data_IF_301799028684
#
_entry.id   IF_301799028684
#
_cell.length_a   1.000
_cell.length_b   1.000
_cell.length_c   1.000
_cell.angle_alpha   90.00
_cell.angle_beta   90.00
_cell.angle_gamma   90.00
#
_symmetry.space_group_name_H-M   'P 1'
#
loop_
_entity.id
_entity.type
_entity.pdbx_description
1 polymer ?
#
# COMPACT_ATOMS: atom_id res chain seq x y z
N UNK A 1 -12.89 -33.28 51.42
CA UNK A 1 -12.54 -32.88 49.87
C UNK A 1 -12.44 -34.09 49.35
N UNK A 2 -13.50 -34.39 48.94
CA UNK A 2 -13.02 -36.04 48.02
C UNK A 2 -12.29 -35.82 46.71
N UNK A 3 -11.21 -37.13 46.48
CA UNK A 3 -10.52 -37.19 45.66
C UNK A 3 -11.08 -36.63 43.91
N UNK A 4 -12.36 -36.78 44.10
CA UNK A 4 -12.85 -36.25 42.88
C UNK A 4 -13.23 -34.79 42.79
N UNK A 5 -13.31 -34.33 44.14
CA UNK A 5 -13.71 -32.87 43.79
C UNK A 5 -12.11 -32.46 43.38
N UNK A 6 -10.97 -32.82 44.04
CA UNK A 6 -9.91 -32.56 43.43
C UNK A 6 -9.45 -32.90 41.85
N UNK A 7 -10.21 -33.70 41.41
CA UNK A 7 -9.45 -34.11 40.13
C UNK A 7 -10.22 -33.26 39.22
N UNK A 8 -11.78 -32.43 39.47
CA UNK A 8 -12.51 -31.37 38.76
C UNK A 8 -11.91 -30.02 38.47
N UNK A 9 -11.24 -29.52 40.01
CA UNK A 9 -10.72 -28.22 39.68
C UNK A 9 -9.42 -28.29 39.10
N UNK A 10 -8.65 -29.40 38.97
CA UNK A 10 -7.74 -29.31 38.42
C UNK A 10 -8.02 -29.27 36.67
N UNK A 11 -8.74 -30.25 36.31
CA UNK A 11 -9.47 -29.93 34.91
C UNK A 11 -9.67 -29.10 34.52
N UNK A 12 -10.85 -28.20 35.23
CA UNK A 12 -10.88 -26.82 34.85
C UNK A 12 -10.09 -25.91 35.02
N UNK A 13 -8.96 -26.10 35.95
CA UNK A 13 -7.41 -25.15 35.90
C UNK A 13 -6.63 -25.31 34.59
N UNK A 14 -6.89 -26.40 34.06
CA UNK A 14 -6.20 -26.66 32.93
C UNK A 14 -6.81 -26.24 32.04
N UNK A 15 -7.84 -26.59 31.52
CA UNK A 15 -8.62 -25.88 30.46
C UNK A 15 -8.82 -24.39 30.59
N UNK A 16 -9.11 -23.59 31.49
CA UNK A 16 -8.54 -22.45 31.52
C UNK A 16 -7.53 -21.22 31.01
N UNK A 17 -6.34 -22.41 31.93
CA UNK A 17 -4.71 -22.10 31.06
C UNK A 17 -5.04 -22.30 29.62
N UNK A 18 -5.57 -23.49 28.83
CA UNK A 18 -5.51 -23.42 27.71
C UNK A 18 -6.25 -22.46 26.97
N UNK A 19 -7.45 -21.77 27.31
CA UNK A 19 -7.83 -20.97 26.65
C UNK A 19 -7.34 -19.52 26.77
N UNK A 20 -6.39 -19.20 28.13
CA UNK A 20 -5.94 -17.88 27.98
C UNK A 20 -4.33 -17.86 27.06
N UNK A 21 -4.33 -19.06 26.98
CA UNK A 21 -2.66 -19.67 26.43
C UNK A 21 -2.86 -19.48 24.35
N UNK A 22 -4.66 -19.65 24.19
CA UNK A 22 -4.67 -19.59 22.73
C UNK A 22 -5.97 -18.03 23.05
N UNK A 23 -5.84 -17.26 23.43
CA UNK A 23 -5.84 -15.79 23.33
C UNK A 23 -4.82 -15.06 23.11
N UNK A 24 -3.84 -15.31 23.87
CA UNK A 24 -3.03 -14.60 23.76
C UNK A 24 -1.62 -14.88 22.50
N UNK A 25 -1.93 -16.47 22.05
CA UNK A 25 -1.30 -16.72 20.80
C UNK A 25 -1.64 -15.84 19.63
N UNK A 26 -3.29 -16.05 19.40
CA UNK A 26 -3.93 -15.38 18.85
C UNK A 26 -3.69 -13.62 18.54
N UNK A 27 -3.69 -12.96 19.70
CA UNK A 27 -3.53 -11.66 20.27
C UNK A 27 -1.68 -11.49 19.24
N UNK A 28 -1.13 -12.18 19.75
CA UNK A 28 0.82 -12.22 19.47
C UNK A 28 0.87 -12.60 17.62
N UNK A 29 0.05 -12.98 17.43
CA UNK A 29 -0.62 -13.63 15.79
C UNK A 29 -1.15 -12.05 15.00
N UNK A 30 -1.98 -11.51 15.51
CA UNK A 30 -2.21 -10.18 14.95
C UNK A 30 -1.22 -8.79 15.21
N UNK A 31 -0.34 -9.01 15.97
CA UNK A 31 0.61 -7.86 16.32
C UNK A 31 2.19 -7.97 15.28
N UNK A 32 2.07 -9.55 14.76
CA UNK A 32 3.59 -9.61 14.08
C UNK A 32 3.53 -9.80 12.60
N UNK A 33 2.64 -9.15 12.01
CA UNK A 33 2.85 -8.68 10.12
C UNK A 33 3.02 -7.41 10.73
N UNK A 34 3.17 -6.12 11.26
CA UNK A 34 4.08 -5.54 11.77
C UNK A 34 5.50 -5.19 11.94
N UNK A 35 5.85 -6.25 12.57
CA UNK A 35 7.22 -6.60 12.86
C UNK A 35 8.20 -7.38 11.93
N UNK A 36 7.71 -7.92 10.95
CA UNK A 36 8.49 -8.88 10.02
C UNK A 36 8.38 -7.50 8.80
N UNK A 37 7.93 -6.70 8.94
CA UNK A 37 7.85 -5.33 7.70
C UNK A 37 8.66 -5.08 8.15
N UNK A 38 9.49 -4.47 9.52
CA UNK A 38 10.36 -3.67 9.73
C UNK A 38 11.84 -4.49 9.94
N UNK A 39 11.74 -5.67 10.25
CA UNK A 39 13.28 -6.72 9.41
C UNK A 39 13.51 -7.01 8.55
N UNK A 40 12.60 -6.78 6.84
CA UNK A 40 13.05 -6.93 5.64
C UNK A 40 13.13 -5.50 5.58
N UNK A 41 12.96 -4.60 6.11
CA UNK A 41 13.71 -3.00 5.67
C UNK A 41 14.51 -2.81 6.55
N UNK A 42 15.60 -3.39 7.09
CA UNK A 42 16.74 -3.00 7.84
C UNK A 42 17.11 -1.47 7.69
N UNK A 43 17.33 -1.05 8.85
CA UNK A 43 17.51 0.64 9.34
C UNK A 43 18.52 1.43 8.82
N UNK A 44 18.49 1.32 7.36
CA UNK A 44 19.71 2.36 6.93
C UNK A 44 18.66 3.04 6.27
N UNK A 45 18.65 4.70 6.55
CA UNK A 45 17.84 5.75 6.04
C UNK A 45 16.90 6.11 5.07
N UNK A 46 16.34 5.11 5.36
CA UNK A 46 14.58 5.33 5.03
C UNK A 46 13.52 5.90 6.09
N UNK A 47 13.56 6.83 6.51
CA UNK A 47 12.84 7.45 7.97
C UNK A 47 11.56 6.66 7.90
N UNK A 48 11.69 5.80 9.22
CA UNK A 48 10.49 5.74 9.80
C UNK A 48 9.62 6.86 10.40
N UNK A 49 8.88 7.05 9.86
CA UNK A 49 7.82 7.93 10.03
C UNK A 49 6.86 8.35 8.45
N UNK A 50 6.81 8.14 7.47
CA UNK A 50 6.08 8.67 6.32
C UNK A 50 5.42 7.56 5.33
N UNK A 51 5.06 6.39 5.41
CA UNK A 51 4.03 5.37 4.80
C UNK A 51 2.65 5.67 5.48
N UNK A 52 1.78 6.03 4.41
CA UNK A 52 0.25 6.13 4.52
C UNK A 52 -0.16 4.72 3.76
N UNK A 53 -0.59 4.22 4.95
CA UNK A 53 -1.74 2.72 4.74
C UNK A 53 -2.85 3.40 4.13
N UNK A 54 -2.80 2.66 2.74
CA UNK A 54 -4.14 3.55 1.74
C UNK A 54 -4.58 2.47 1.19
N UNK A 55 -5.96 2.27 1.40
CA UNK A 55 -7.32 1.66 0.39
C UNK A 55 -6.71 1.15 -0.82
N UNK A 56 -7.20 0.79 -1.65
CA UNK A 56 -7.30 0.53 -3.25
C UNK A 56 -7.64 1.63 -3.73
N UNK A 57 -9.04 2.18 -3.26
CA UNK A 57 -9.48 3.79 -3.52
C UNK A 57 -8.93 4.81 -3.05
N UNK A 58 -8.00 4.65 -1.82
CA UNK A 58 -7.82 5.88 -1.79
C UNK A 58 -5.64 6.17 -2.26
N UNK A 59 -5.44 4.63 -2.97
CA UNK A 59 -4.64 4.92 -3.82
C UNK A 59 -4.88 5.46 -5.17
N UNK A 60 -5.90 5.10 -5.59
CA UNK A 60 -6.31 5.84 -7.21
C UNK A 60 -6.52 7.35 -6.26
N UNK A 61 -7.15 7.89 -5.57
CA UNK A 61 -7.06 9.44 -5.34
C UNK A 61 -5.77 10.15 -4.78
N UNK A 62 -4.73 9.26 -4.41
CA UNK A 62 -3.59 9.39 -4.32
C UNK A 62 -2.90 9.53 -6.12
N UNK A 63 -3.10 8.89 -6.76
CA UNK A 63 -2.31 8.97 -8.11
C UNK A 63 -2.77 10.33 -9.15
N UNK A 64 -4.30 10.62 -8.61
CA UNK A 64 -4.76 11.42 -9.20
C UNK A 64 -4.39 12.76 -9.10
N UNK A 65 -3.86 13.00 -7.88
CA UNK A 65 -3.58 13.82 -6.76
C UNK A 65 -1.89 14.30 -7.27
N UNK A 66 -1.32 13.08 -7.61
CA UNK A 66 0.19 13.79 -7.69
C UNK A 66 0.84 13.22 -9.28
N UNK A 67 -0.16 12.99 -9.89
CA UNK A 67 -0.52 13.07 -11.57
C UNK A 67 -1.17 14.23 -11.48
N UNK A 68 -1.63 15.33 -11.03
CA UNK A 68 -2.21 16.74 -10.90
C UNK A 68 -0.71 17.67 -10.90
N UNK A 69 0.37 17.34 -9.92
CA UNK A 69 1.33 17.82 -9.41
C UNK A 69 2.61 17.16 -10.42
N UNK A 70 2.45 16.37 -10.98
CA UNK A 70 3.48 16.04 -11.96
C UNK A 70 2.97 16.47 -13.63
N UNK A 71 2.00 16.62 -13.70
CA UNK A 71 2.46 17.96 -15.29
C UNK A 71 2.64 18.83 -14.87
N UNK A 72 3.47 19.66 -15.94
CA UNK A 72 3.95 20.56 -15.71
C UNK A 72 2.63 21.74 -16.22
N UNK A 73 2.46 22.59 -15.40
CA UNK A 73 1.58 23.86 -15.84
C UNK A 73 2.02 24.15 -16.80
N UNK A 74 1.20 24.40 -18.03
CA UNK A 74 1.59 24.71 -19.37
C UNK A 74 1.64 25.99 -19.43
N UNK A 75 2.54 26.61 -18.83
CA UNK A 75 2.84 28.25 -18.87
C UNK A 75 4.23 28.76 -18.36
N UNK A 76 5.08 27.73 -17.84
CA UNK A 76 6.30 27.92 -17.48
C UNK A 76 7.21 27.33 -18.17
N UNK A 77 7.79 28.45 -19.46
CA UNK A 77 8.99 27.81 -20.27
C UNK A 77 10.13 27.51 -19.93
N UNK A 78 9.97 26.14 -19.68
CA UNK A 78 11.10 25.64 -19.13
C UNK A 78 12.73 25.84 -19.93
N UNK A 79 13.02 26.88 -19.43
CA UNK A 79 13.91 27.01 -20.44
C UNK A 79 15.63 26.79 -19.32
N UNK A 80 15.82 25.69 -20.13
CA UNK A 80 17.21 25.30 -19.71
C UNK A 80 17.65 25.43 -18.22
N UNK A 81 17.36 24.37 -17.33
CA UNK A 81 18.17 23.47 -16.36
C UNK A 81 18.01 22.05 -17.02
N UNK A 82 18.95 21.01 -16.33
CA UNK A 82 19.10 19.65 -16.24
C UNK A 82 18.63 19.31 -14.83
N UNK A 83 17.49 20.28 -14.51
CA UNK A 83 16.99 19.97 -13.58
C UNK A 83 15.64 18.53 -14.02
N UNK A 84 15.81 17.20 -13.84
CA UNK A 84 15.14 15.92 -13.31
C UNK A 84 14.42 16.31 -12.05
N UNK A 85 13.79 17.03 -12.04
CA UNK A 85 13.26 17.41 -10.61
C UNK A 85 12.49 16.01 -10.63
N UNK A 86 12.90 14.70 -10.14
CA UNK A 86 12.63 14.11 -9.17
C UNK A 86 11.59 14.32 -7.87
N UNK A 87 10.04 14.51 -8.03
CA UNK A 87 9.25 14.87 -7.02
C UNK A 87 8.98 14.30 -6.08
N UNK A 88 9.56 14.54 -4.20
CA UNK A 88 9.29 13.63 -3.57
C UNK A 88 8.52 12.03 -3.41
N UNK A 89 9.49 10.88 -3.95
CA UNK A 89 8.38 10.49 -3.79
C UNK A 89 7.70 9.42 -2.61
N UNK A 90 6.55 9.12 -3.05
CA UNK A 90 5.68 9.08 -1.63
C UNK A 90 5.61 7.78 -1.79
N UNK A 91 5.37 7.30 -0.66
CA UNK A 91 5.76 5.74 -0.32
C UNK A 91 4.02 5.27 0.44
N UNK A 92 3.74 4.66 0.28
CA UNK A 92 1.93 4.08 0.17
C UNK A 92 1.85 2.60 0.58
N UNK A 93 1.38 2.10 1.66
CA UNK A 93 1.35 0.98 2.02
C UNK A 93 -0.23 0.16 1.87
N UNK A 94 -0.15 -0.92 0.91
CA UNK A 94 -1.78 -1.10 0.28
C UNK A 94 -2.35 -2.64 1.38
N UNK A 95 -3.34 -2.52 1.79
CA UNK A 95 -3.29 -3.63 2.20
C UNK A 95 -4.32 -4.85 1.87
N UNK A 96 -4.63 -4.32 0.75
CA UNK A 96 -5.33 -5.39 0.15
C UNK A 96 -4.95 -6.09 -0.74
N UNK A 97 -4.98 -7.35 -0.14
CA UNK A 97 -4.80 -8.82 -1.17
C UNK A 97 -5.51 -8.90 -2.35
N UNK A 98 -4.28 -8.84 -3.92
CA UNK A 98 -4.63 -8.65 -5.09
C UNK A 98 -3.07 -8.76 -6.04
N UNK A 99 -3.72 -8.53 -7.18
CA UNK A 99 -2.69 -8.13 -8.41
C UNK A 99 -2.25 -6.96 -8.56
N UNK A 100 -1.80 -5.69 -8.28
CA UNK A 100 -1.90 -4.48 -8.41
C UNK A 100 -1.16 -4.60 -10.19
N UNK A 101 -1.68 -3.94 -11.04
CA UNK A 101 -1.32 -3.76 -12.51
C UNK A 101 -1.58 -3.16 -13.01
N UNK A 102 -1.35 -2.64 -14.14
CA UNK A 102 -1.74 -1.40 -15.19
C UNK A 102 -3.56 -1.55 -15.32
N UNK A 103 -3.71 -2.79 -16.00
CA UNK A 103 -4.69 -2.98 -16.41
C UNK A 103 -6.15 -2.52 -14.74
N UNK A 104 -5.72 -3.07 -13.66
CA UNK A 104 -6.56 -3.14 -12.87
C UNK A 104 -6.75 -1.55 -12.37
N UNK A 105 -5.61 -0.72 -12.34
CA UNK A 105 -5.81 0.63 -11.88
C UNK A 105 -6.89 1.21 -12.62
N UNK A 106 -6.62 1.11 -13.78
CA UNK A 106 -7.24 1.50 -14.92
C UNK A 106 -8.40 1.11 -15.27
N UNK A 107 -8.95 0.14 -14.90
CA UNK A 107 -10.78 -0.42 -15.01
C UNK A 107 -11.04 0.42 -13.80
N UNK A 108 -10.37 0.67 -12.51
CA UNK A 108 -10.72 1.58 -11.33
C UNK A 108 -10.84 3.14 -11.86
N UNK A 109 -10.04 3.58 -12.41
CA UNK A 109 -9.81 4.88 -13.26
C UNK A 109 -11.39 4.85 -13.56
N UNK A 110 -11.87 3.97 -14.69
CA UNK A 110 -13.04 4.14 -15.40
C UNK A 110 -13.96 4.26 -14.88
N UNK A 111 -14.02 3.39 -13.76
CA UNK A 111 -15.15 3.23 -12.98
C UNK A 111 -15.55 4.45 -12.54
N UNK A 112 -14.48 5.64 -11.69
CA UNK A 112 -14.36 6.56 -10.95
C UNK A 112 -14.50 7.62 -12.30
N UNK A 113 -14.62 7.27 -13.44
CA UNK A 113 -14.91 8.31 -14.53
C UNK A 113 -13.06 9.24 -14.85
N UNK A 114 -12.69 8.84 -13.98
CA UNK A 114 -11.06 9.60 -13.95
C UNK A 114 -10.31 10.02 -15.15
N UNK A 115 -10.78 9.68 -16.70
CA UNK A 115 -9.64 9.51 -17.85
C UNK A 115 -9.12 11.07 -18.05
N UNK A 116 -10.00 11.94 -17.51
CA UNK A 116 -9.49 13.22 -18.07
C UNK A 116 -7.91 13.37 -17.56
N UNK A 117 -7.97 12.87 -16.41
CA UNK A 117 -6.49 13.02 -15.38
C UNK A 117 -5.14 11.71 -15.69
N UNK A 118 -5.83 10.86 -15.58
CA UNK A 118 -5.10 9.78 -16.39
C UNK A 118 -5.53 8.76 -17.06
N UNK A 119 -4.71 8.58 -18.50
CA UNK A 119 -5.30 8.46 -19.61
C UNK A 119 -4.33 6.78 -19.67
N UNK A 120 -4.99 5.97 -20.15
CA UNK A 120 -4.62 4.67 -21.08
C UNK A 120 -5.38 4.45 -22.20
N UNK A 121 -4.89 3.56 -23.75
CA UNK A 121 -5.41 3.54 -24.58
C UNK A 121 -6.21 2.47 -24.48
N UNK A 122 -5.75 1.47 -23.76
CA UNK A 122 -6.22 0.35 -24.19
C UNK A 122 -7.02 -0.50 -22.94
N UNK A 123 -7.70 0.31 -22.28
CA UNK A 123 -8.57 0.71 -21.07
C UNK A 123 -9.70 1.41 -21.64
N UNK A 124 -9.65 2.57 -22.52
CA UNK A 124 -10.79 3.22 -23.07
C UNK A 124 -10.29 4.85 -22.42
N UNK A 125 -9.21 5.01 -21.90
CA UNK A 125 -8.62 6.23 -21.55
C UNK A 125 -8.23 7.45 -22.25
N UNK A 126 -8.48 7.31 -23.79
CA UNK A 126 -7.76 7.99 -24.47
C UNK A 126 -6.49 7.77 -25.29
N UNK A 127 -5.50 8.23 -25.98
CA UNK A 127 -4.23 7.78 -26.57
C UNK A 127 -2.71 8.01 -25.53
N UNK A 128 -3.19 8.59 -24.37
CA UNK A 128 -1.75 8.52 -24.01
C UNK A 128 -1.49 8.11 -22.74
N UNK A 129 -0.51 7.39 -22.58
CA UNK A 129 -0.31 6.84 -21.08
C UNK A 129 0.31 7.04 -20.16
N UNK A 130 0.09 7.67 -19.14
CA UNK A 130 0.72 8.89 -18.10
C UNK A 130 1.26 7.95 -16.66
N UNK A 131 0.69 6.71 -16.72
CA UNK A 131 1.41 5.86 -15.57
C UNK A 131 1.72 4.45 -15.61
N UNK A 132 2.85 4.07 -15.18
CA UNK A 132 3.79 3.01 -15.21
C UNK A 132 3.87 2.17 -13.92
N UNK A 133 3.46 0.88 -14.19
CA UNK A 133 3.02 0.26 -12.78
C UNK A 133 3.42 -1.00 -13.64
N UNK A 134 4.46 -1.60 -12.33
CA UNK A 134 5.11 -3.03 -12.77
C UNK A 134 4.04 -3.95 -11.89
N UNK A 135 4.14 -5.32 -12.60
CA UNK A 135 3.20 -6.24 -11.71
C UNK A 135 3.66 -6.39 -10.46
N UNK A 136 2.76 -6.07 -9.11
CA UNK A 136 3.27 -6.18 -7.92
C UNK A 136 2.17 -7.15 -7.27
N UNK A 137 2.48 -8.40 -6.53
CA UNK A 137 1.23 -8.83 -5.59
C UNK A 137 1.06 -8.10 -4.10
N UNK A 138 -0.02 -7.69 -4.06
CA UNK A 138 -0.13 -6.40 -3.03
C UNK A 138 -0.78 -7.68 -1.56
N UNK A 139 -1.15 -7.52 -0.14
CA UNK A 139 -0.43 -6.25 0.21
C UNK A 139 1.27 -6.26 -0.07
N UNK A 140 1.76 -4.70 -0.35
CA UNK A 140 2.95 -3.88 -0.37
C UNK A 140 3.18 -2.54 -0.32
N UNK A 141 4.23 -2.58 0.14
CA UNK A 141 4.72 -1.03 -0.15
C UNK A 141 4.93 -0.85 -1.22
N UNK A 142 4.45 0.76 -1.88
CA UNK A 142 4.67 0.74 -2.83
C UNK A 142 5.24 2.42 -3.40
N UNK A 143 6.11 2.67 -3.57
CA UNK A 143 7.00 4.06 -4.29
C UNK A 143 6.28 4.88 -5.42
N UNK A 144 5.31 6.04 -5.23
CA UNK A 144 4.90 6.71 -6.08
C UNK A 144 5.81 7.76 -6.72
N UNK A 145 6.46 7.69 -7.83
CA UNK A 145 7.17 8.57 -8.17
C UNK A 145 7.33 9.42 -9.39
N UNK A 146 7.06 11.02 -9.42
CA UNK A 146 6.61 11.57 -10.88
C UNK A 146 8.28 11.96 -11.32
N UNK A 147 8.26 11.25 -12.78
CA UNK A 147 9.29 11.76 -13.99
C UNK A 147 8.98 12.15 -15.06
N UNK A 148 9.18 13.48 -15.63
CA UNK A 148 8.29 13.82 -17.07
C UNK A 148 7.15 14.07 -17.49
N UNK A 149 6.24 13.83 -15.96
CA UNK A 149 4.88 14.61 -16.11
C UNK A 149 4.44 12.91 -16.42
N UNK A 150 5.24 11.74 -16.28
CA UNK A 150 4.65 10.93 -16.24
C UNK A 150 4.76 9.88 -14.49
N UNK A 151 4.11 9.47 -14.13
CA UNK A 151 3.62 8.46 -12.89
C UNK A 151 4.56 7.26 -13.24
N UNK A 152 5.23 6.89 -12.32
CA UNK A 152 5.71 5.45 -12.14
C UNK A 152 5.61 4.87 -10.39
N UNK A 153 5.12 3.42 -10.45
CA UNK A 153 4.75 2.68 -8.98
C UNK A 153 5.52 1.57 -9.92
N UNK A 154 6.81 1.59 -7.98
CA UNK A 154 7.69 0.53 -8.34
C UNK A 154 7.90 -0.08 -6.45
#
# INVERSE_FOLDING_TARGET
MDAVEIVVFLAVAVALLGIVTLFLADWQISDQSEGLLNILFGDDDLRAGDYQSVDYDELIMLLRSEMQHCTPTSGQNVTNSSDTRETNATLVYIKEEGVLNASSVFERIRSVAWCDTLQNKDHGCGTRTNLHINQTMIPAVLQISCFNGSLYLG
#
